data_IF_975787307062
#
_entry.id   IF_975787307062
#
_cell.length_a   1.000
_cell.length_b   1.000
_cell.length_c   1.000
_cell.angle_alpha   90.00
_cell.angle_beta   90.00
_cell.angle_gamma   90.00
#
_symmetry.space_group_name_H-M   'P 1'
#
loop_
_entity.id
_entity.type
_entity.pdbx_description
1 polymer ?
#
# COMPACT_ATOMS: atom_id res chain seq x y z
N UNK A 1 -1.75 -7.62 15.43
CA UNK A 1 -2.18 -8.09 14.06
C UNK A 1 -3.46 -6.97 13.33
N UNK A 2 -2.42 -6.10 12.40
CA UNK A 2 -2.99 -5.29 11.87
C UNK A 2 -3.45 -5.49 10.81
N UNK A 3 -4.56 -5.39 9.89
CA UNK A 3 -4.85 -5.73 8.52
C UNK A 3 -5.22 -4.11 7.71
N UNK A 4 -3.63 -3.54 6.67
CA UNK A 4 -4.16 -2.76 5.79
C UNK A 4 -4.57 -2.91 4.56
N UNK A 5 -5.85 -1.92 4.47
CA UNK A 5 -6.63 -1.65 3.32
C UNK A 5 -5.65 -0.88 1.99
N UNK A 6 -5.94 -0.87 0.80
CA UNK A 6 -5.69 -0.63 -0.05
C UNK A 6 -5.58 1.08 0.09
N UNK A 7 -6.02 1.96 1.10
CA UNK A 7 -5.77 3.28 1.15
C UNK A 7 -4.58 3.55 1.49
N UNK A 8 -4.38 2.66 2.62
CA UNK A 8 -3.07 3.14 3.65
C UNK A 8 -1.53 2.48 3.01
N UNK A 9 -2.09 1.52 1.99
CA UNK A 9 -0.75 0.79 1.13
C UNK A 9 -0.28 2.20 -0.41
N UNK A 10 -1.42 3.00 -0.62
CA UNK A 10 -1.39 3.75 -1.47
C UNK A 10 -0.37 5.25 -0.94
N UNK A 11 -1.39 5.46 -0.09
CA UNK A 11 -0.65 7.01 0.53
C UNK A 11 1.26 6.04 1.09
N UNK A 12 1.52 4.65 1.36
CA UNK A 12 3.23 4.23 1.44
C UNK A 12 3.49 4.82 0.14
N UNK A 13 2.92 3.72 -0.96
CA UNK A 13 3.25 3.83 -2.62
C UNK A 13 3.54 5.09 -3.39
N UNK A 14 2.76 5.74 -2.61
CA UNK A 14 2.75 7.29 -3.52
C UNK A 14 3.35 8.37 -2.51
N UNK A 15 4.14 8.33 -1.62
CA UNK A 15 5.09 8.84 -0.79
C UNK A 15 3.90 10.03 -0.47
N UNK A 16 3.16 10.11 -0.21
CA UNK A 16 1.61 11.17 0.01
C UNK A 16 1.78 11.31 1.49
N UNK A 17 1.16 11.82 1.72
CA UNK A 17 1.23 12.97 3.24
C UNK A 17 1.04 11.95 4.73
N UNK A 18 0.65 10.75 4.69
CA UNK A 18 0.46 10.16 5.68
C UNK A 18 1.38 8.51 5.24
N UNK A 19 2.19 8.54 4.45
CA UNK A 19 3.24 7.82 4.20
C UNK A 19 3.75 7.14 5.71
N UNK A 20 4.37 8.41 6.17
CA UNK A 20 4.91 7.83 7.84
C UNK A 20 4.22 7.44 9.00
N UNK A 21 2.92 7.07 8.38
CA UNK A 21 2.01 6.72 9.31
C UNK A 21 2.20 5.43 9.32
N UNK A 22 2.15 4.94 8.35
CA UNK A 22 1.90 3.70 7.50
C UNK A 22 3.47 2.71 7.91
N UNK A 23 4.52 3.61 7.26
CA UNK A 23 5.37 2.66 7.49
C UNK A 23 5.96 1.65 8.67
N UNK A 24 6.04 2.43 9.51
CA UNK A 24 5.76 1.48 10.57
C UNK A 24 4.86 0.05 11.09
N UNK A 25 4.30 0.38 10.21
CA UNK A 25 3.05 -0.55 10.17
C UNK A 25 3.21 -2.04 9.16
N UNK A 26 4.22 -1.33 7.97
CA UNK A 26 4.58 -2.03 7.21
C UNK A 26 5.44 -3.12 7.44
N UNK A 27 6.36 -2.18 8.16
CA UNK A 27 7.63 -2.80 8.50
C UNK A 27 7.51 -4.20 9.69
N UNK A 28 6.31 -3.89 10.27
CA UNK A 28 6.24 -5.15 11.60
C UNK A 28 5.63 -6.29 10.74
N UNK A 29 6.05 -6.84 9.78
CA UNK A 29 5.48 -7.63 9.29
C UNK A 29 5.03 -9.36 10.01
N UNK A 30 5.37 -9.71 11.11
CA UNK A 30 4.84 -10.43 12.40
C UNK A 30 3.39 -10.02 12.50
N UNK A 31 3.28 -8.61 12.69
CA UNK A 31 1.86 -8.30 12.97
C UNK A 31 1.12 -7.59 11.59
N UNK A 32 1.48 -8.11 10.48
CA UNK A 32 0.31 -7.32 9.20
C UNK A 32 0.14 -8.63 8.21
N UNK A 33 -1.51 -8.40 8.68
CA UNK A 33 -2.02 -9.45 7.31
C UNK A 33 -2.23 -8.46 6.02
N UNK A 34 -1.76 -9.26 5.44
CA UNK A 34 -2.07 -8.41 3.87
C UNK A 34 -3.33 -9.09 2.87
N UNK A 35 -4.45 -8.73 3.01
CA UNK A 35 -5.00 -9.28 1.94
C UNK A 35 -5.05 -9.21 0.65
N UNK A 36 -4.51 -10.29 -0.55
CA UNK A 36 -4.03 -10.09 -1.86
C UNK A 36 -5.24 -9.60 -2.59
N UNK A 37 -6.59 -8.96 -2.09
CA UNK A 37 -7.25 -8.30 -2.94
C UNK A 37 -6.49 -6.56 -3.23
N UNK A 38 -6.49 -6.39 -1.37
CA UNK A 38 -5.82 -4.89 -1.46
C UNK A 38 -4.66 -4.74 -2.17
N UNK A 39 -3.73 -5.59 -2.66
CA UNK A 39 -2.83 -5.16 -3.90
C UNK A 39 -3.21 -5.43 -5.55
N UNK A 40 -4.15 -6.21 -5.55
CA UNK A 40 -4.66 -5.75 -6.59
C UNK A 40 -5.59 -4.44 -7.33
N UNK A 41 -6.24 -3.84 -6.04
CA UNK A 41 -6.72 -2.58 -5.86
C UNK A 41 -5.47 -1.74 -6.45
N UNK A 42 -3.92 -1.46 -5.20
CA UNK A 42 -3.23 -0.61 -5.21
C UNK A 42 -2.67 -0.45 -6.85
N UNK A 43 -2.32 -1.96 -7.33
CA UNK A 43 -1.96 -1.81 -8.87
C UNK A 43 -2.85 -1.68 -9.38
N UNK A 44 -3.93 -1.96 -9.52
CA UNK A 44 -4.84 -0.53 -10.25
C UNK A 44 -4.70 0.29 -10.44
N UNK A 45 -4.90 0.95 -9.43
CA UNK A 45 -4.62 2.50 -8.81
C UNK A 45 -3.27 3.22 -9.36
N UNK A 46 -2.20 2.51 -8.95
CA UNK A 46 -1.21 3.03 -9.47
C UNK A 46 -0.76 2.32 -10.95
N UNK A 47 -0.88 1.72 -11.96
CA UNK A 47 -1.39 1.77 -12.98
C UNK A 47 -1.83 2.29 -13.42
N UNK A 48 -2.82 3.01 -13.21
CA UNK A 48 -3.98 4.00 -13.63
C UNK A 48 -3.32 5.51 -13.83
N UNK A 49 -3.17 6.09 -12.45
CA UNK A 49 -2.17 7.34 -11.74
C UNK A 49 -1.36 7.45 -12.53
N UNK A 50 -0.22 6.32 -12.35
CA UNK A 50 1.14 6.43 -12.37
C UNK A 50 1.39 5.93 -13.56
N UNK A 51 1.17 4.61 -14.27
CA UNK A 51 1.85 4.46 -15.53
C UNK A 51 2.42 3.13 -14.93
N UNK A 52 2.65 2.22 -15.85
CA UNK A 52 3.42 1.38 -15.37
C UNK A 52 4.92 0.84 -14.42
N UNK A 53 5.41 1.82 -14.79
CA UNK A 53 6.94 2.36 -14.04
C UNK A 53 6.40 2.23 -12.17
N UNK A 54 5.43 2.52 -12.01
CA UNK A 54 5.48 2.85 -10.30
C UNK A 54 4.19 1.42 -9.79
N UNK A 55 4.00 1.10 -10.79
CA UNK A 55 3.20 -0.44 -10.42
C UNK A 55 3.68 -1.68 -9.96
N UNK A 56 4.93 -1.82 -10.66
CA UNK A 56 5.83 -2.46 -10.88
C UNK A 56 6.95 -2.73 -10.29
#
# INVERSE_FOLDING_TARGET
MNVLDSSGWLEFFTDDKHADIFEPIIESDEELLVPSICFYEVYKVLNRELGKLKAL
#
